data_IF_096212448792
#
_entry.id   IF_096212448792
#
_cell.length_a   1.000
_cell.length_b   1.000
_cell.length_c   1.000
_cell.angle_alpha   90.00
_cell.angle_beta   90.00
_cell.angle_gamma   90.00
#
_symmetry.space_group_name_H-M   'P 1'
#
loop_
_entity.id
_entity.type
_entity.pdbx_description
1 polymer ?
#
# COMPACT_ATOMS: atom_id res chain seq x y z
N UNK A 1 3.84 -20.13 -23.61
CA UNK A 1 4.51 -20.76 -22.93
C UNK A 1 4.24 -21.62 -22.06
N UNK A 2 5.96 -22.22 -22.80
CA UNK A 2 5.75 -23.92 -21.94
C UNK A 2 5.72 -23.82 -20.11
N UNK A 3 4.52 -25.31 -20.03
CA UNK A 3 4.37 -25.39 -18.58
C UNK A 3 5.98 -26.28 -17.90
N UNK A 4 6.57 -26.68 -17.01
CA UNK A 4 7.13 -26.92 -16.55
C UNK A 4 7.28 -28.57 -16.84
N UNK A 5 6.23 -29.16 -17.16
CA UNK A 5 6.40 -30.62 -17.60
C UNK A 5 6.96 -30.77 -19.34
N UNK A 6 6.20 -30.09 -20.03
CA UNK A 6 6.54 -29.67 -21.58
C UNK A 6 8.30 -29.23 -21.50
N UNK A 7 9.03 -28.38 -20.23
CA UNK A 7 9.90 -27.92 -20.24
C UNK A 7 10.79 -29.47 -20.01
N UNK A 8 10.83 -30.06 -19.36
CA UNK A 8 11.04 -31.39 -18.71
C UNK A 8 11.78 -32.27 -19.64
N UNK A 9 10.14 -32.87 -20.66
CA UNK A 9 9.85 -33.55 -21.55
C UNK A 9 10.75 -32.82 -22.52
N UNK A 10 11.45 -31.71 -23.23
CA UNK A 10 12.33 -31.38 -24.22
C UNK A 10 13.90 -31.32 -23.77
N UNK A 11 13.99 -31.12 -22.17
CA UNK A 11 14.96 -31.41 -21.54
C UNK A 11 15.81 -33.13 -21.83
N UNK A 12 14.74 -33.58 -21.31
CA UNK A 12 14.81 -35.13 -21.36
C UNK A 12 15.12 -35.44 -23.14
N UNK A 13 14.74 -35.08 -24.26
CA UNK A 13 14.77 -34.98 -25.66
C UNK A 13 16.20 -34.83 -25.76
N UNK A 14 16.55 -33.97 -25.54
CA UNK A 14 17.71 -33.44 -25.24
C UNK A 14 18.82 -33.88 -25.06
N UNK A 15 19.19 -34.44 -23.93
CA UNK A 15 20.15 -35.30 -23.63
C UNK A 15 19.92 -36.57 -24.00
N UNK A 16 18.76 -37.25 -24.18
CA UNK A 16 18.65 -38.31 -25.45
C UNK A 16 19.38 -38.34 -26.91
N UNK A 17 19.07 -37.23 -27.21
CA UNK A 17 20.04 -36.89 -28.47
C UNK A 17 21.55 -36.36 -28.62
N UNK A 18 22.03 -36.73 -27.06
CA UNK A 18 23.60 -36.31 -26.84
C UNK A 18 24.07 -34.76 -27.43
N UNK A 19 23.28 -33.74 -26.71
CA UNK A 19 22.81 -32.74 -26.56
C UNK A 19 22.83 -31.70 -28.08
N UNK A 20 22.68 -32.51 -29.00
CA UNK A 20 21.98 -31.60 -30.31
C UNK A 20 20.62 -31.19 -30.03
N UNK A 21 20.57 -29.96 -30.91
CA UNK A 21 19.43 -29.08 -30.51
C UNK A 21 18.35 -29.33 -31.59
N UNK A 22 19.15 -29.95 -32.60
CA UNK A 22 18.31 -30.03 -33.84
C UNK A 22 17.45 -31.39 -33.84
N UNK A 23 18.29 -32.43 -33.83
CA UNK A 23 17.71 -33.37 -33.47
C UNK A 23 16.98 -33.57 -32.09
N UNK A 24 16.81 -33.12 -30.90
CA UNK A 24 15.97 -32.90 -29.92
C UNK A 24 14.96 -32.80 -30.27
N UNK A 25 14.97 -31.56 -30.98
CA UNK A 25 13.58 -30.66 -31.79
C UNK A 25 12.85 -32.01 -32.57
N UNK A 26 13.66 -32.27 -33.16
CA UNK A 26 12.75 -33.75 -34.29
C UNK A 26 11.75 -35.09 -33.19
N UNK A 27 13.56 -35.48 -32.19
CA UNK A 27 12.21 -36.26 -31.57
C UNK A 27 11.41 -35.98 -30.48
N UNK A 28 11.65 -34.78 -30.32
CA UNK A 28 10.38 -34.13 -29.53
C UNK A 28 8.99 -34.22 -30.05
N UNK A 29 9.23 -33.77 -30.95
CA UNK A 29 8.12 -33.47 -32.36
C UNK A 29 7.42 -35.27 -32.63
N UNK A 30 8.08 -36.00 -33.12
CA UNK A 30 7.97 -37.48 -32.71
C UNK A 30 7.12 -37.86 -31.30
N UNK A 31 7.61 -37.88 -30.30
CA UNK A 31 7.12 -38.41 -29.10
C UNK A 31 6.01 -37.23 -28.80
N UNK A 32 5.85 -36.16 -29.38
CA UNK A 32 4.62 -35.49 -29.00
C UNK A 32 3.83 -34.65 -29.71
N UNK A 33 3.51 -35.16 -31.01
CA UNK A 33 2.58 -34.74 -32.02
C UNK A 33 1.69 -33.91 -31.85
N UNK A 34 0.72 -33.85 -30.57
CA UNK A 34 -0.30 -33.07 -30.05
C UNK A 34 0.33 -31.86 -29.68
N UNK A 35 1.52 -31.81 -29.13
CA UNK A 35 2.62 -30.35 -28.53
C UNK A 35 2.78 -29.46 -29.70
N UNK A 36 2.76 -28.20 -29.06
CA UNK A 36 3.32 -27.33 -29.94
C UNK A 36 4.90 -27.36 -30.17
N UNK A 37 5.36 -27.66 -31.28
CA UNK A 37 7.41 -27.83 -31.66
C UNK A 37 7.97 -26.81 -31.02
N UNK A 38 8.23 -26.72 -30.06
CA UNK A 38 9.80 -25.29 -29.70
C UNK A 38 10.92 -25.04 -30.56
N UNK A 39 10.93 -24.30 -31.17
CA UNK A 39 12.52 -23.68 -31.73
C UNK A 39 13.49 -24.82 -30.97
N UNK A 40 14.50 -25.23 -31.84
CA UNK A 40 15.42 -25.96 -31.70
C UNK A 40 16.31 -25.37 -30.31
N UNK A 41 16.46 -24.00 -30.33
CA UNK A 41 17.47 -23.50 -29.49
C UNK A 41 16.97 -23.57 -28.02
N UNK A 42 15.24 -23.41 -27.80
CA UNK A 42 14.70 -23.49 -26.93
C UNK A 42 15.60 -24.82 -26.10
N UNK A 43 15.44 -26.06 -26.34
CA UNK A 43 16.20 -26.92 -26.35
C UNK A 43 17.55 -26.63 -25.37
N UNK A 44 18.48 -26.13 -25.90
CA UNK A 44 19.43 -25.98 -25.15
C UNK A 44 19.42 -25.07 -24.55
N UNK A 45 18.84 -23.86 -24.65
CA UNK A 45 18.31 -22.62 -23.75
C UNK A 45 17.82 -23.32 -22.21
N UNK A 46 16.96 -24.06 -22.40
CA UNK A 46 16.45 -24.85 -20.79
C UNK A 46 17.58 -25.65 -20.46
N UNK A 47 18.37 -26.26 -20.98
CA UNK A 47 19.65 -27.23 -20.31
C UNK A 47 20.65 -26.33 -19.67
N UNK A 48 20.87 -24.86 -20.61
CA UNK A 48 21.06 -23.97 -20.02
C UNK A 48 21.24 -22.87 -18.68
N UNK A 49 20.03 -23.04 -18.33
CA UNK A 49 19.40 -22.21 -17.86
C UNK A 49 19.12 -22.93 -16.51
N UNK A 50 19.10 -24.70 -16.34
CA UNK A 50 18.86 -25.27 -15.39
C UNK A 50 20.68 -25.54 -14.89
N UNK A 51 21.50 -25.57 -15.53
CA UNK A 51 23.15 -25.46 -15.47
C UNK A 51 23.24 -24.10 -14.65
N UNK A 52 22.87 -23.28 -15.29
CA UNK A 52 23.50 -22.04 -14.13
C UNK A 52 22.63 -21.65 -13.47
N UNK A 53 21.29 -21.86 -13.33
CA UNK A 53 20.54 -21.22 -12.03
C UNK A 53 19.53 -22.33 -11.11
N UNK A 54 19.75 -23.52 -11.46
CA UNK A 54 18.97 -24.86 -11.04
C UNK A 54 17.72 -24.37 -11.29
N UNK A 55 16.94 -23.51 -12.04
CA UNK A 55 15.42 -23.58 -12.79
C UNK A 55 15.52 -23.23 -13.68
N UNK A 56 13.77 -24.03 -14.03
CA UNK A 56 13.54 -23.74 -15.39
C UNK A 56 12.99 -21.99 -16.09
N UNK A 57 12.99 -21.06 -14.79
CA UNK A 57 12.73 -20.07 -14.93
C UNK A 57 13.36 -18.79 -14.13
N UNK A 58 14.02 -17.88 -15.42
CA UNK A 58 14.87 -16.76 -14.71
C UNK A 58 14.15 -16.13 -13.68
N UNK A 59 14.74 -16.09 -12.14
CA UNK A 59 14.00 -15.26 -11.17
C UNK A 59 13.97 -13.66 -11.77
N UNK A 60 13.17 -13.02 -12.23
CA UNK A 60 12.90 -11.86 -11.77
C UNK A 60 13.48 -10.96 -11.11
N UNK A 61 14.87 -9.88 -11.73
CA UNK A 61 15.76 -9.09 -10.68
C UNK A 61 15.15 -8.28 -10.59
N UNK A 62 14.40 -8.19 -9.48
CA UNK A 62 13.63 -6.59 -9.12
C UNK A 62 14.42 -6.06 -9.12
N UNK A 63 15.06 -4.90 -9.90
CA UNK A 63 16.19 -4.10 -9.39
C UNK A 63 15.68 -3.15 -8.40
N UNK A 64 16.68 -3.48 -7.61
CA UNK A 64 16.45 -3.20 -6.31
C UNK A 64 17.32 -1.92 -6.10
N UNK A 65 16.07 -0.41 -6.94
CA UNK A 65 16.83 0.71 -6.32
C UNK A 65 17.84 0.86 -5.18
N UNK A 66 18.86 0.82 -5.10
CA UNK A 66 19.72 1.35 -3.73
C UNK A 66 18.67 2.33 -3.02
N UNK A 67 17.78 2.46 -2.30
CA UNK A 67 17.40 3.36 -1.06
C UNK A 67 18.23 4.07 -0.64
N UNK A 68 19.43 5.24 -0.88
CA UNK A 68 20.25 5.96 -0.16
C UNK A 68 19.82 5.63 1.11
N UNK A 69 20.81 5.12 2.27
CA UNK A 69 20.19 5.33 3.84
C UNK A 69 20.47 6.35 4.12
N UNK A 70 21.14 7.23 4.03
CA UNK A 70 20.99 8.51 4.37
C UNK A 70 20.34 9.70 3.95
N UNK A 71 19.44 9.60 3.06
CA UNK A 71 19.02 10.20 2.30
C UNK A 71 17.11 9.74 3.11
N UNK A 72 17.08 8.74 3.47
CA UNK A 72 16.14 8.14 4.28
C UNK A 72 15.75 8.41 5.46
N UNK A 73 16.90 8.46 6.20
CA UNK A 73 17.06 9.07 7.35
C UNK A 73 16.81 10.66 7.73
N UNK A 74 16.97 10.78 6.70
CA UNK A 74 16.75 12.16 6.00
C UNK A 74 15.10 12.80 6.46
N UNK A 75 14.94 11.88 4.87
CA UNK A 75 13.02 11.92 5.09
C UNK A 75 12.38 11.69 6.71
N UNK A 76 12.73 10.82 6.94
CA UNK A 76 12.07 10.00 7.77
C UNK A 76 11.96 11.23 9.64
N UNK A 77 13.81 11.82 9.77
CA UNK A 77 13.86 12.89 10.12
C UNK A 77 12.70 14.28 10.34
N UNK A 78 12.82 14.57 8.84
CA UNK A 78 11.61 15.79 8.73
C UNK A 78 10.37 15.36 9.22
N UNK A 79 9.78 13.84 8.97
CA UNK A 79 8.32 13.28 9.54
C UNK A 79 8.74 13.47 10.95
N UNK A 80 9.16 13.56 11.89
CA UNK A 80 9.26 13.20 13.02
C UNK A 80 9.57 14.81 13.84
N UNK A 81 10.49 16.35 13.06
CA UNK A 81 10.56 16.82 13.36
C UNK A 81 8.84 18.13 13.24
N UNK A 82 8.01 17.46 11.87
CA UNK A 82 6.81 18.14 11.53
C UNK A 82 6.50 17.00 10.64
N UNK A 83 5.03 16.41 11.73
CA UNK A 83 4.34 15.35 11.53
C UNK A 83 3.28 16.05 9.83
N UNK A 84 2.70 17.14 10.26
CA UNK A 84 2.36 17.81 9.08
C UNK A 84 2.71 18.08 7.43
N UNK A 85 4.27 17.90 7.79
CA UNK A 85 4.80 18.25 6.43
C UNK A 85 3.97 17.19 5.11
N UNK A 86 4.14 18.83 3.97
CA UNK A 86 3.93 17.94 2.42
C UNK A 86 4.64 17.15 2.07
N UNK A 87 4.68 15.64 1.15
CA UNK A 87 5.67 15.10 0.48
C UNK A 87 6.63 15.97 -0.14
N UNK A 88 5.86 17.49 -0.67
CA UNK A 88 6.55 17.58 -2.20
C UNK A 88 7.31 18.94 -1.14
N UNK A 89 7.11 19.38 -0.02
CA UNK A 89 8.03 20.58 0.92
C UNK A 89 9.40 19.52 1.43
N UNK A 90 8.98 18.15 1.70
CA UNK A 90 10.09 17.67 1.71
C UNK A 90 10.99 17.35 0.86
N UNK A 91 10.29 17.12 -0.55
CA UNK A 91 11.03 17.03 -1.75
C UNK A 91 12.04 17.84 -1.96
N UNK A 92 11.47 19.49 -1.51
CA UNK A 92 11.91 20.74 -1.77
C UNK A 92 13.29 20.65 -1.00
N UNK A 93 12.98 20.70 0.23
CA UNK A 93 13.73 20.64 1.27
C UNK A 93 15.53 20.01 1.38
N UNK A 94 14.82 18.96 0.94
CA UNK A 94 15.83 17.91 0.65
C UNK A 94 17.07 17.48 -0.80
N UNK A 95 16.13 18.27 -1.55
CA UNK A 95 16.24 18.35 -2.88
C UNK A 95 16.06 16.91 -3.49
N UNK A 96 15.38 16.30 -3.01
CA UNK A 96 14.89 14.48 -3.30
C UNK A 96 14.07 14.75 -4.62
N UNK A 97 13.83 13.57 -5.05
CA UNK A 97 12.60 13.30 -6.22
C UNK A 97 11.02 13.50 -5.20
N UNK A 98 10.02 13.61 -5.45
CA UNK A 98 8.88 13.22 -4.79
C UNK A 98 8.50 12.01 -4.66
N UNK A 99 9.19 10.81 -5.86
CA UNK A 99 8.63 9.97 -5.94
C UNK A 99 9.69 9.06 -4.57
N UNK A 100 10.65 9.02 -4.41
CA UNK A 100 11.97 8.95 -3.67
C UNK A 100 11.20 9.09 -2.11
N UNK A 101 10.65 10.47 -1.73
CA UNK A 101 10.27 10.77 -0.44
C UNK A 101 8.82 9.56 -0.13
N UNK A 102 8.10 9.88 -1.31
CA UNK A 102 7.00 9.09 -0.96
C UNK A 102 7.10 6.83 -0.65
N UNK A 103 8.04 6.71 -1.80
CA UNK A 103 8.45 5.63 -1.34
C UNK A 103 9.19 5.55 -0.48
N UNK A 104 10.22 6.38 0.04
CA UNK A 104 10.62 6.02 1.55
C UNK A 104 9.50 6.23 2.63
N UNK A 105 8.80 6.87 2.88
CA UNK A 105 7.62 6.78 3.79
C UNK A 105 6.70 5.58 3.57
N UNK A 106 6.75 4.91 2.14
CA UNK A 106 5.87 3.72 2.09
C UNK A 106 6.85 2.67 2.88
N UNK A 107 8.06 2.42 2.40
CA UNK A 107 9.09 1.77 3.18
C UNK A 107 9.18 1.54 4.25
N UNK A 108 9.06 2.65 5.51
CA UNK A 108 8.97 2.90 6.56
C UNK A 108 7.54 2.48 7.69
N UNK A 109 6.55 2.20 6.50
CA UNK A 109 5.16 2.33 7.08
C UNK A 109 4.89 3.67 7.34
N UNK A 110 4.46 4.88 7.35
CA UNK A 110 4.58 6.04 7.23
C UNK A 110 2.95 6.21 6.60
N UNK A 111 1.85 6.75 7.47
CA UNK A 111 0.91 6.86 6.90
C UNK A 111 0.52 8.41 6.79
N UNK A 112 -0.05 9.09 6.15
CA UNK A 112 -0.69 9.96 6.18
C UNK A 112 -2.41 9.81 6.61
N UNK A 113 -2.73 10.54 7.73
CA UNK A 113 -3.79 10.37 8.68
C UNK A 113 -4.45 11.80 8.27
N UNK A 114 -5.68 11.86 8.01
CA UNK A 114 -6.72 13.02 7.93
C UNK A 114 -7.15 13.21 9.33
N UNK A 115 -6.91 14.36 10.16
CA UNK A 115 -8.12 14.66 11.32
C UNK A 115 -8.98 14.80 11.41
N UNK A 116 -10.04 14.23 11.88
CA UNK A 116 -11.14 14.37 12.07
C UNK A 116 -11.17 15.43 12.76
N UNK A 117 -12.10 17.05 12.16
CA UNK A 117 -12.18 18.37 13.05
C UNK A 117 -13.60 17.64 14.08
N UNK A 118 -13.39 16.92 15.42
CA UNK A 118 -14.37 17.81 16.39
C UNK A 118 -14.71 18.87 16.99
N UNK A 119 -15.86 18.91 17.67
CA UNK A 119 -16.07 20.24 18.41
C UNK A 119 -14.73 20.15 19.56
N UNK A 120 -14.23 21.89 19.60
CA UNK A 120 -13.13 21.71 20.70
C UNK A 120 -14.00 21.52 22.41
N UNK A 121 -14.10 20.70 22.82
CA UNK A 121 -13.62 21.05 24.06
C UNK A 121 -13.35 21.40 25.27
N UNK A 122 -14.32 22.67 26.32
CA UNK A 122 -13.61 23.68 26.72
C UNK A 122 -13.34 23.01 28.18
N UNK A 123 -12.34 23.79 29.03
CA UNK A 123 -11.33 23.07 30.00
C UNK A 123 -13.33 22.82 31.29
N UNK A 124 -14.27 24.05 31.08
CA UNK A 124 -15.68 23.44 31.95
C UNK A 124 -16.57 22.81 31.58
N UNK A 125 -16.17 22.35 30.24
CA UNK A 125 -16.97 20.79 29.73
C UNK A 125 -16.08 19.48 30.61
N UNK A 126 -15.16 19.63 31.37
CA UNK A 126 -14.45 18.34 31.72
C UNK A 126 -14.69 18.40 33.07
N UNK A 127 -14.31 19.65 33.82
CA UNK A 127 -14.42 19.89 34.78
C UNK A 127 -16.24 19.83 36.27
N UNK A 128 -17.38 20.20 35.41
CA UNK A 128 -18.28 19.94 35.63
C UNK A 128 -18.94 18.59 33.96
N UNK A 129 -19.27 17.62 34.39
CA UNK A 129 -19.89 16.43 33.14
C UNK A 129 -21.22 16.36 32.93
N UNK A 130 -20.93 17.76 32.28
CA UNK A 130 -22.63 18.94 31.20
C UNK A 130 -23.24 17.78 30.39
N UNK A 131 -22.40 17.69 29.71
CA UNK A 131 -22.57 16.55 28.71
C UNK A 131 -23.21 14.91 29.10
N UNK A 132 -22.41 14.56 29.92
CA UNK A 132 -22.49 13.61 29.97
C UNK A 132 -24.26 13.60 31.27
N UNK A 133 -24.31 14.50 32.13
CA UNK A 133 -25.31 14.62 32.75
C UNK A 133 -26.52 15.05 31.72
N UNK A 134 -26.33 15.71 31.17
CA UNK A 134 -27.41 16.06 30.06
C UNK A 134 -28.06 14.97 29.70
N UNK A 135 -26.62 13.93 28.59
CA UNK A 135 -26.78 12.33 28.27
C UNK A 135 -27.88 12.02 29.20
N UNK A 136 -27.58 11.55 30.94
CA UNK A 136 -28.43 10.83 31.35
C UNK A 136 -29.72 11.06 32.20
N UNK A 137 -29.93 12.67 31.82
CA UNK A 137 -31.30 13.21 32.46
C UNK A 137 -32.15 12.84 30.66
N UNK A 138 -31.94 13.03 29.96
CA UNK A 138 -32.20 12.88 28.68
C UNK A 138 -33.06 11.14 28.62
N UNK A 139 -31.72 10.07 28.74
CA UNK A 139 -32.23 8.77 28.91
C UNK A 139 -33.45 9.14 30.41
N UNK A 140 -33.23 9.04 31.67
CA UNK A 140 -34.43 8.95 32.54
C UNK A 140 -35.93 9.67 31.96
N UNK A 141 -35.61 10.62 31.27
CA UNK A 141 -36.79 11.47 30.64
C UNK A 141 -37.59 10.19 29.46
N UNK A 142 -37.04 9.53 28.94
CA UNK A 142 -36.81 8.57 27.59
C UNK A 142 -37.72 7.10 28.37
N UNK A 143 -37.27 6.69 29.49
CA UNK A 143 -37.60 6.06 30.07
C UNK A 143 -39.55 5.88 30.62
N UNK A 144 -39.38 7.51 31.71
CA UNK A 144 -40.38 7.98 31.71
C UNK A 144 -41.66 8.19 30.85
N UNK A 145 -41.31 8.90 29.87
CA UNK A 145 -42.20 9.45 28.59
C UNK A 145 -41.21 9.22 27.15
N UNK A 146 -41.80 7.23 26.27
CA UNK A 146 -41.07 7.65 25.49
C UNK A 146 -40.99 8.40 24.20
N UNK A 147 -42.52 9.17 24.25
CA UNK A 147 -42.70 10.71 23.63
C UNK A 147 -42.20 11.68 23.83
N UNK A 148 -41.15 11.68 24.29
CA UNK A 148 -40.96 12.95 24.82
C UNK A 148 -40.23 14.12 23.73
N UNK A 149 -39.71 12.80 22.85
CA UNK A 149 -38.33 13.76 21.74
C UNK A 149 -39.75 14.62 21.31
N UNK A 150 -41.08 13.95 20.93
CA UNK A 150 -41.63 14.62 19.87
C UNK A 150 -42.46 15.97 20.04
N UNK A 151 -41.92 15.98 21.36
CA UNK A 151 -42.62 17.64 22.14
C UNK A 151 -41.39 18.32 22.24
N UNK A 152 -39.84 17.80 21.54
CA UNK A 152 -38.82 18.99 21.40
C UNK A 152 -38.84 19.65 20.11
N UNK A 153 -38.73 21.01 19.87
CA UNK A 153 -39.05 21.39 18.82
C UNK A 153 -37.23 21.85 19.34
N UNK A 154 -36.54 21.34 17.88
CA UNK A 154 -34.44 22.08 17.83
C UNK A 154 -34.74 22.57 16.60
N UNK A 155 -33.82 24.11 17.23
CA UNK A 155 -33.17 25.08 16.34
C UNK A 155 -31.97 25.38 16.32
N UNK A 156 -31.38 25.57 15.40
CA UNK A 156 -30.03 25.75 15.38
C UNK A 156 -29.68 27.51 14.43
N UNK A 157 -28.84 28.14 14.60
CA UNK A 157 -28.23 29.12 13.46
C UNK A 157 -26.94 28.37 13.18
N UNK A 158 -27.26 28.70 11.59
CA UNK A 158 -26.22 28.11 10.68
C UNK A 158 -25.02 29.40 10.51
N UNK A 159 -24.25 29.93 10.43
CA UNK A 159 -23.32 31.06 9.83
C UNK A 159 -22.68 29.97 8.33
N UNK A 160 -23.22 30.69 7.40
CA UNK A 160 -22.58 30.65 5.88
C UNK A 160 -21.96 31.74 5.49
N UNK A 161 -20.12 31.20 5.61
CA UNK A 161 -19.45 32.15 5.26
C UNK A 161 -18.92 31.97 3.51
N UNK A 162 -18.84 33.19 2.96
CA UNK A 162 -18.73 32.76 1.24
C UNK A 162 -17.52 32.82 1.11
N UNK A 163 -16.04 32.87 2.10
CA UNK A 163 -14.65 32.88 1.41
C UNK A 163 -14.39 31.45 1.35
N UNK A 164 -14.86 30.47 1.22
CA UNK A 164 -14.19 28.81 1.06
C UNK A 164 -12.93 28.77 1.77
N UNK A 165 -12.23 29.57 2.24
CA UNK A 165 -11.10 29.13 2.84
C UNK A 165 -10.51 28.26 4.49
N UNK A 166 -11.56 27.44 3.95
CA UNK A 166 -10.57 26.08 4.70
C UNK A 166 -10.53 24.86 4.24
N UNK A 167 -9.13 25.30 3.22
CA UNK A 167 -8.67 24.16 2.65
C UNK A 167 -8.04 22.90 3.59
N UNK A 168 -9.08 22.32 3.65
CA UNK A 168 -9.02 20.85 4.65
C UNK A 168 -8.42 19.47 4.32
N UNK A 169 -8.11 19.49 3.22
CA UNK A 169 -7.39 18.67 2.42
C UNK A 169 -6.11 18.73 3.04
N UNK A 170 -5.03 20.02 3.49
CA UNK A 170 -4.01 19.47 3.59
C UNK A 170 -3.84 19.50 5.13
N UNK A 171 -4.51 19.03 6.02
CA UNK A 171 -4.61 19.18 7.04
C UNK A 171 -4.86 17.50 7.58
N UNK A 172 -3.43 16.83 7.19
CA UNK A 172 -2.85 15.68 7.78
C UNK A 172 -1.70 15.47 8.06
N UNK A 173 -1.60 14.16 8.77
CA UNK A 173 -0.23 14.16 9.41
C UNK A 173 0.45 12.60 9.32
N UNK A 174 1.57 12.52 9.46
CA UNK A 174 2.61 11.46 8.85
C UNK A 174 2.66 10.50 10.45
N UNK A 175 2.63 9.46 10.67
CA UNK A 175 3.12 8.74 11.54
C UNK A 175 3.11 7.14 10.96
N UNK A 176 4.04 6.05 11.66
CA UNK A 176 4.33 5.27 11.54
C UNK A 176 3.65 4.31 12.04
N UNK A 177 3.19 4.74 13.23
CA UNK A 177 2.32 3.70 14.14
C UNK A 177 0.43 4.38 13.68
N UNK A 178 -0.11 3.23 13.95
CA UNK A 178 -1.75 3.36 13.80
C UNK A 178 -2.46 3.85 14.75
N UNK A 179 -2.88 5.11 14.12
CA UNK A 179 -3.26 5.89 14.95
C UNK A 179 -5.05 5.87 15.72
N UNK A 180 -4.73 5.74 17.24
CA UNK A 180 -5.72 5.25 18.04
C UNK A 180 -6.95 6.19 18.04
N UNK A 181 -6.73 7.29 16.64
CA UNK A 181 -8.10 7.96 16.05
C UNK A 181 -8.81 8.18 15.17
N UNK A 182 -8.41 6.75 14.68
CA UNK A 182 -8.97 6.00 13.51
C UNK A 182 -9.61 4.87 13.67
N UNK A 183 -10.88 4.36 14.42
CA UNK A 183 -11.44 3.24 14.34
C UNK A 183 -12.87 3.35 13.82
#
# INVERSE_FOLDING_TARGET
MYTKVEKTNMLNCFIESGKNSRTAARLYQQRYPDSQCPGHTMFYRINKQLSVNGMFTKTKTTRNTNINNNNSLEVLCKFIENPHISLRDVSKDLNLSYYFVQKTAKKYKYHAYLPTRVQQLLPTDYERPRRITFVAHMMVRLEDQPNFLEKIMWTNEARCHNNGTVNHHNNHYWSDKKSPLVK
#
